data_IF_832103242164
#
_entry.id   IF_832103242164
#
_cell.length_a   1.000
_cell.length_b   1.000
_cell.length_c   1.000
_cell.angle_alpha   90.00
_cell.angle_beta   90.00
_cell.angle_gamma   90.00
#
_symmetry.space_group_name_H-M   'P 1'
#
loop_
_entity.id
_entity.type
_entity.pdbx_description
1 polymer ?
#
# COMPACT_ATOMS: atom_id res chain seq x y z
N UNK A 1 -0.89 7.45 10.31
CA UNK A 1 0.01 6.59 9.23
C UNK A 1 1.48 6.16 9.95
N UNK A 2 1.53 4.77 9.35
CA UNK A 2 2.76 4.37 10.37
C UNK A 2 3.80 4.57 9.29
N UNK A 3 4.91 5.10 10.00
CA UNK A 3 6.18 5.05 9.07
C UNK A 3 6.79 4.21 9.00
N UNK A 4 7.35 3.50 8.02
CA UNK A 4 7.59 1.92 7.87
C UNK A 4 9.04 2.27 7.83
N UNK A 5 9.89 1.97 8.80
CA UNK A 5 11.70 2.12 9.21
C UNK A 5 12.27 1.38 7.91
N UNK A 6 11.73 0.48 7.33
CA UNK A 6 13.00 -0.28 6.92
C UNK A 6 12.70 0.23 5.58
N UNK A 7 13.82 -0.39 4.94
CA UNK A 7 14.04 -0.02 3.29
C UNK A 7 12.99 -1.33 2.11
N UNK A 8 12.60 -0.48 0.88
CA UNK A 8 11.76 -1.50 0.18
C UNK A 8 11.98 -0.45 -1.52
N UNK A 9 11.17 -1.34 -2.25
CA UNK A 9 11.27 -1.13 -3.57
C UNK A 9 10.26 0.52 -3.76
N UNK A 10 9.85 1.01 -2.99
CA UNK A 10 9.02 2.34 -2.99
C UNK A 10 10.02 3.17 -2.87
N UNK A 11 11.24 3.46 -1.66
CA UNK A 11 12.49 3.75 -1.97
C UNK A 11 13.35 3.88 -3.45
N UNK A 12 13.57 2.80 -3.81
CA UNK A 12 14.22 2.68 -5.39
C UNK A 12 13.04 3.51 -6.17
N UNK A 13 12.11 3.08 -6.43
CA UNK A 13 10.96 3.64 -7.09
C UNK A 13 10.91 5.30 -7.69
N UNK A 14 10.77 5.91 -6.17
CA UNK A 14 10.58 6.94 -5.83
C UNK A 14 12.06 8.02 -6.13
N UNK A 15 13.07 7.33 -5.85
CA UNK A 15 13.88 7.90 -6.19
C UNK A 15 14.58 7.89 -7.39
N UNK A 16 13.99 6.95 -7.80
CA UNK A 16 14.76 7.35 -9.56
C UNK A 16 13.66 7.54 -10.79
N UNK A 17 12.18 7.56 -9.79
CA UNK A 17 11.72 8.49 -10.97
C UNK A 17 10.99 10.03 -10.40
N UNK A 18 11.01 9.84 -9.25
CA UNK A 18 10.05 11.49 -8.97
C UNK A 18 9.30 11.75 -8.82
N UNK A 19 8.66 10.42 -8.37
CA UNK A 19 6.87 10.14 -8.73
C UNK A 19 6.40 10.63 -7.16
N UNK A 20 4.91 10.59 -6.69
CA UNK A 20 4.67 10.12 -5.46
C UNK A 20 4.27 8.61 -5.35
N UNK A 21 5.17 8.14 -4.74
CA UNK A 21 4.30 6.54 -4.58
C UNK A 21 4.17 6.24 -3.09
N UNK A 22 3.28 5.03 -2.56
CA UNK A 22 2.78 4.98 -1.35
C UNK A 22 2.77 3.08 -1.46
N UNK A 23 2.64 2.25 -0.13
CA UNK A 23 3.06 1.09 -0.24
C UNK A 23 1.76 0.95 0.62
N UNK A 24 1.11 0.15 0.50
CA UNK A 24 -0.35 -0.53 1.18
C UNK A 24 -0.26 -1.68 1.10
N UNK A 25 -0.79 -2.81 2.49
CA UNK A 25 -1.34 -4.51 2.37
C UNK A 25 -2.00 -4.27 3.71
N UNK A 26 -2.86 -5.01 4.03
CA UNK A 26 -3.11 -5.71 5.11
C UNK A 26 -2.22 -6.21 5.70
N UNK A 27 -2.38 -6.76 7.24
CA UNK A 27 -2.03 -7.54 8.26
C UNK A 27 -0.52 -6.20 9.18
N UNK A 28 -0.21 -6.95 10.18
CA UNK A 28 0.91 -6.38 11.01
C UNK A 28 2.17 -6.70 10.59
N UNK A 29 3.27 -5.31 9.91
CA UNK A 29 4.36 -5.39 9.43
C UNK A 29 5.43 -5.99 10.34
N UNK A 30 4.93 -6.09 11.80
CA UNK A 30 6.08 -6.51 13.04
C UNK A 30 5.83 -8.16 13.06
N UNK A 31 5.14 -8.73 12.23
CA UNK A 31 4.60 -10.17 12.09
C UNK A 31 6.02 -10.46 11.10
N UNK A 32 6.47 -9.84 10.02
CA UNK A 32 7.22 -9.95 9.27
C UNK A 32 8.32 -10.69 9.15
N UNK A 33 8.77 -12.48 8.74
CA UNK A 33 9.54 -13.26 9.02
C UNK A 33 9.64 -13.90 10.83
N UNK A 34 8.73 -13.77 11.05
CA UNK A 34 8.31 -15.10 12.39
C UNK A 34 7.63 -15.76 11.72
N UNK A 35 8.26 -17.16 12.63
CA UNK A 35 7.10 -18.31 12.37
C UNK A 35 5.68 -18.54 11.89
N UNK A 36 5.27 -17.35 12.91
CA UNK A 36 3.76 -17.17 12.41
C UNK A 36 3.36 -16.54 12.11
N UNK A 37 3.98 -16.10 10.83
CA UNK A 37 3.37 -15.02 10.02
C UNK A 37 1.92 -15.00 9.65
N UNK A 38 1.21 -14.12 9.86
CA UNK A 38 -0.70 -14.40 9.56
C UNK A 38 -0.79 -13.15 9.29
N UNK A 39 -2.14 -12.89 8.17
CA UNK A 39 -2.68 -11.96 8.40
C UNK A 39 -4.55 -12.46 8.60
N UNK A 40 -5.09 -11.57 8.87
CA UNK A 40 -7.06 -11.48 9.36
C UNK A 40 -7.16 -11.47 8.12
N UNK A 41 -8.20 -12.77 7.45
CA UNK A 41 -8.91 -13.03 6.41
C UNK A 41 -9.88 -11.49 5.98
N UNK A 42 -10.20 -10.81 7.21
CA UNK A 42 -11.34 -9.75 7.11
C UNK A 42 -10.77 -8.35 6.49
N UNK A 43 -9.61 -8.37 7.43
CA UNK A 43 -8.91 -7.66 7.10
C UNK A 43 -7.95 -7.21 5.04
N UNK A 44 -7.71 -8.84 4.99
CA UNK A 44 -7.12 -9.29 3.42
C UNK A 44 -7.94 -8.78 2.95
N UNK A 45 -9.88 -9.31 2.84
CA UNK A 45 -10.70 -8.87 1.74
C UNK A 45 -11.48 -7.48 2.20
N UNK A 46 -11.28 -6.43 3.22
CA UNK A 46 -11.36 -5.47 3.43
C UNK A 46 -10.14 -4.43 2.57
N UNK A 47 -8.98 -5.06 2.68
CA UNK A 47 -7.63 -4.50 1.70
C UNK A 47 -8.02 -4.28 0.15
N UNK A 48 -8.76 -5.54 -0.24
CA UNK A 48 -9.06 -5.66 -1.73
C UNK A 48 -10.40 -4.49 -2.05
N UNK A 49 -11.13 -4.28 -1.07
CA UNK A 49 -12.10 -3.15 -1.20
C UNK A 49 -11.36 -1.85 -1.11
N UNK A 50 -10.82 -1.81 -0.42
CA UNK A 50 -9.51 -0.78 -0.76
C UNK A 50 -8.59 -0.11 -1.78
N UNK A 51 -8.75 -1.16 -1.90
CA UNK A 51 -7.33 -1.23 -3.50
C UNK A 51 -8.25 -0.54 -4.56
N UNK A 52 -9.42 -1.45 -4.67
CA UNK A 52 -10.41 -1.07 -5.73
C UNK A 52 -11.55 0.13 -5.52
N UNK A 53 -11.17 0.76 -4.93
CA UNK A 53 -11.87 2.12 -4.80
C UNK A 53 -10.96 3.15 -5.01
N UNK A 54 -9.88 3.00 -4.36
CA UNK A 54 -8.79 3.72 -4.49
C UNK A 54 -7.82 4.06 -5.82
N UNK A 55 -8.14 2.87 -6.64
CA UNK A 55 -7.97 2.97 -8.37
C UNK A 55 -9.04 3.77 -8.87
N UNK A 56 -10.60 3.22 -8.48
CA UNK A 56 -11.43 4.52 -9.14
C UNK A 56 -11.31 5.63 -8.62
N UNK A 57 -10.92 5.86 -7.62
CA UNK A 57 -10.66 7.39 -7.09
C UNK A 57 -9.67 8.25 -7.70
N UNK A 58 -8.14 7.85 -7.49
CA UNK A 58 -7.53 8.14 -8.62
C UNK A 58 -7.70 8.52 -9.65
N UNK A 59 -8.05 7.51 -10.61
CA UNK A 59 -8.72 7.25 -12.27
C UNK A 59 -9.75 8.98 -12.08
N UNK A 60 -10.49 9.21 -10.97
CA UNK A 60 -11.70 9.99 -10.86
C UNK A 60 -10.39 11.65 -10.68
N UNK A 61 -9.80 11.49 -10.13
CA UNK A 61 -9.08 13.01 -9.69
C UNK A 61 -8.09 12.70 -11.04
N UNK A 62 -7.19 12.35 -11.76
CA UNK A 62 -7.24 12.07 -12.84
C UNK A 62 -8.13 12.95 -14.18
N UNK A 63 -9.16 12.32 -14.49
CA UNK A 63 -9.67 12.77 -15.21
C UNK A 63 -10.77 14.30 -14.90
N UNK A 64 -10.57 14.76 -13.66
CA UNK A 64 -11.45 15.78 -13.32
C UNK A 64 -9.99 16.89 -13.75
N UNK A 65 -8.68 16.62 -13.61
CA UNK A 65 -7.00 17.84 -14.18
C UNK A 65 -7.55 17.74 -15.39
N UNK A 66 -8.00 17.00 -15.91
CA UNK A 66 -8.37 17.64 -17.90
C UNK A 66 -9.30 18.44 -17.90
#
# INVERSE_FOLDING_TARGET
>A
LIRKTGTGDMNVIGNQWKIPVVTYGPGDPHEAHTIDEKVSIDEYLRSIEVLKHTLQHLKRLHDKRK
#
